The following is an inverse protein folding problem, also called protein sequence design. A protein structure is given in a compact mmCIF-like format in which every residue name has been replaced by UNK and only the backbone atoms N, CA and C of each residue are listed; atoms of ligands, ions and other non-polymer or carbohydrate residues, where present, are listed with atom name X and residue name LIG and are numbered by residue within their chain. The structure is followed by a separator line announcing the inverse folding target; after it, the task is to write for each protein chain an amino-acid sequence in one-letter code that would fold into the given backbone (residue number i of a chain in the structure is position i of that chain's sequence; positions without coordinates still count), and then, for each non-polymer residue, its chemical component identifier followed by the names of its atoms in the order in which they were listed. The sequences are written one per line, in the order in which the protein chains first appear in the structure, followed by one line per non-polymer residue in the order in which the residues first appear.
data_IF_012675807730
#
_entry.id   IF_012675807730
#
_cell.length_a   1.000
_cell.length_b   1.000
_cell.length_c   1.000
_cell.angle_alpha   90.00
_cell.angle_beta   90.00
_cell.angle_gamma   90.00
#
_symmetry.space_group_name_H-M   'P 1'
#
loop_
_entity.id
_entity.type
_entity.pdbx_description
1 polymer ?
#
# COMPACT_ATOMS: atom_id res chain seq x y z
N UNK A 1 -2.35 14.56 -3.48
CA UNK A 1 -2.79 12.80 -2.68
C UNK A 1 -2.84 12.38 -1.55
N UNK A 2 -4.32 11.79 -1.02
CA UNK A 2 -4.67 11.79 0.06
C UNK A 2 -4.39 10.13 0.79
N UNK A 3 -3.60 10.02 1.66
CA UNK A 3 -3.16 9.28 2.93
C UNK A 3 -4.09 8.82 3.66
N UNK A 4 -5.30 7.96 3.28
CA UNK A 4 -6.73 7.98 4.12
C UNK A 4 -7.25 6.99 3.56
N UNK A 5 -7.95 6.05 4.76
CA UNK A 5 -8.34 4.95 3.87
C UNK A 5 -10.16 5.45 3.05
N UNK A 6 -10.49 6.39 3.01
CA UNK A 6 -11.56 7.29 2.50
C UNK A 6 -11.11 7.09 1.27
N UNK A 7 -10.10 6.78 0.33
CA UNK A 7 -9.59 7.35 -0.88
C UNK A 7 -9.46 6.11 -1.58
N UNK A 8 -10.16 5.85 -2.37
CA UNK A 8 -10.11 4.41 -2.94
C UNK A 8 -8.98 4.14 -3.67
N UNK A 9 -7.89 5.00 -3.88
CA UNK A 9 -7.01 4.67 -4.94
C UNK A 9 -5.70 4.09 -3.90
N UNK A 10 -6.03 4.99 -2.71
CA UNK A 10 -5.22 4.85 -1.23
C UNK A 10 -5.05 3.26 -0.95
N UNK A 11 -6.90 2.46 -0.43
CA UNK A 11 -6.98 1.48 -0.32
C UNK A 11 -6.37 0.36 -1.32
N UNK A 12 -6.55 0.79 -2.88
CA UNK A 12 -6.23 0.04 -3.54
C UNK A 12 -4.71 -0.51 -3.49
N UNK A 13 -3.56 0.67 -3.24
CA UNK A 13 -2.46 0.62 -2.96
C UNK A 13 -2.28 -0.45 -2.09
N UNK A 14 -2.63 -0.04 -0.67
CA UNK A 14 -3.27 -1.09 0.06
C UNK A 14 -2.91 -3.00 -0.24
N UNK A 15 -4.16 -3.12 -0.47
CA UNK A 15 -4.42 -4.44 -1.20
C UNK A 15 -3.36 -4.30 -1.80
N UNK A 16 -2.71 -3.86 -2.98
CA UNK A 16 -1.27 -4.05 -4.07
C UNK A 16 -0.44 -4.45 -2.91
N UNK A 17 0.35 -4.19 -1.91
CA UNK A 17 1.20 -4.33 -0.74
C UNK A 17 0.74 -5.41 -0.16
N UNK A 18 -0.91 -5.93 -0.09
CA UNK A 18 -0.48 -7.12 0.61
C UNK A 18 -0.65 -8.41 -0.40
N UNK A 19 -0.98 -8.22 -1.75
CA UNK A 19 -0.98 -9.28 -3.00
C UNK A 19 0.67 -9.29 -3.15
N UNK A 20 1.24 -8.65 -3.26
CA UNK A 20 2.83 -7.92 -3.24
C UNK A 20 3.47 -9.30 -3.73
N UNK A 21 4.22 -9.89 -2.46
CA UNK A 21 4.41 -11.44 -2.75
C UNK A 21 4.31 -12.55 -3.47
N UNK A 22 2.62 -12.49 -3.29
CA UNK A 22 2.14 -13.71 -3.92
C UNK A 22 1.94 -13.33 -5.69
N UNK A 23 1.83 -12.30 -5.86
CA UNK A 23 2.05 -11.38 -7.40
C UNK A 23 3.66 -12.00 -8.04
N UNK A 24 4.36 -11.66 -7.39
CA UNK A 24 5.95 -11.99 -7.63
C UNK A 24 6.39 -13.59 -7.65
N UNK A 25 5.60 -14.34 -7.19
CA UNK A 25 5.65 -15.93 -6.62
C UNK A 25 5.17 -16.42 -8.08
N UNK A 26 3.79 -15.43 -8.20
CA UNK A 26 3.08 -16.19 -9.74
C UNK A 26 3.84 -15.36 -10.63
N UNK A 27 4.94 -15.17 -10.44
CA UNK A 27 5.55 -14.49 -12.12
C UNK A 27 4.79 -13.13 -12.61
N UNK A 28 3.93 -12.41 -11.58
CA UNK A 28 3.10 -11.25 -12.09
C UNK A 28 4.02 -10.25 -11.50
N UNK A 29 4.57 -8.90 -12.16
CA UNK A 29 5.30 -7.96 -12.20
C UNK A 29 4.26 -6.55 -11.90
N UNK A 30 4.11 -6.17 -10.63
CA UNK A 30 3.49 -4.85 -11.26
C UNK A 30 4.48 -3.72 -11.02
N UNK A 31 5.51 -3.72 -11.20
CA UNK A 31 6.20 -2.32 -11.30
C UNK A 31 6.35 -2.22 -12.82
N UNK A 32 6.22 -2.64 -13.51
CA UNK A 32 5.95 -2.72 -15.11
C UNK A 32 5.29 -1.33 -15.58
N UNK A 33 4.14 -0.66 -14.66
CA UNK A 33 3.01 0.13 -14.37
C UNK A 33 3.65 2.07 -13.85
N UNK A 34 5.18 1.89 -13.55
CA UNK A 34 5.75 2.44 -12.94
C UNK A 34 5.10 3.07 -11.48
N UNK A 35 4.64 1.43 -11.11
CA UNK A 35 4.62 1.14 -9.46
C UNK A 35 5.86 0.66 -8.70
N UNK A 36 6.46 1.77 -8.07
CA UNK A 36 7.58 0.95 -7.14
C UNK A 36 6.67 0.57 -5.25
N UNK A 37 7.12 -0.39 -5.06
CA UNK A 37 6.86 -0.20 -3.60
C UNK A 37 7.92 -1.64 -2.97
N UNK A 38 7.97 -0.83 -1.11
CA UNK A 38 8.28 -2.00 -0.22
C UNK A 38 7.67 -1.97 0.70
N UNK A 39 7.89 -3.12 1.39
CA UNK A 39 6.75 -3.67 2.31
C UNK A 39 7.98 -4.06 3.82
N UNK A 40 7.81 -3.26 4.88
CA UNK A 40 8.78 -4.16 5.84
C UNK A 40 7.85 -4.40 7.23
N UNK A 41 7.85 -5.06 8.30
CA UNK A 41 6.83 -5.79 9.08
C UNK A 41 7.59 -5.48 10.32
N UNK A 42 6.84 -4.46 11.21
CA UNK A 42 7.50 -3.88 12.18
C UNK A 42 6.93 -4.30 13.60
N UNK A 43 6.15 -5.63 13.88
CA UNK A 43 5.93 -6.85 14.68
C UNK A 43 4.47 -5.57 15.45
N UNK A 44 3.54 -5.72 13.96
CA UNK A 44 1.77 -4.84 14.78
C UNK A 44 1.58 -4.08 13.64
N UNK A 45 2.48 -2.93 13.01
CA UNK A 45 2.18 -2.20 12.07
C UNK A 45 2.96 -2.88 10.51
N UNK A 46 2.55 -2.92 9.46
CA UNK A 46 2.99 -3.22 8.17
C UNK A 46 3.36 -1.69 7.68
N UNK A 47 4.95 -1.31 7.27
CA UNK A 47 4.86 -0.31 6.95
C UNK A 47 4.95 -0.63 5.21
N UNK A 48 4.33 0.49 4.14
CA UNK A 48 4.41 0.49 2.71
C UNK A 48 5.36 2.30 2.22
N UNK A 49 6.20 1.73 1.34
CA UNK A 49 6.86 2.80 1.09
C UNK A 49 6.86 2.39 -0.34
N UNK A 50 5.99 3.60 -1.29
CA UNK A 50 5.36 3.60 -2.44
C UNK A 50 6.01 4.77 -3.22
N UNK A 51 6.07 4.97 -4.63
CA UNK A 51 6.27 5.55 -5.08
C UNK A 51 6.48 5.39 -6.95
N UNK A 52 7.28 6.51 -7.27
CA UNK A 52 6.87 6.18 -9.05
C UNK A 52 8.32 5.73 -9.66
N UNK A 53 9.04 5.71 -8.62
CA UNK A 53 10.84 5.17 -8.88
C UNK A 53 11.08 4.81 -7.36
N UNK A 54 12.19 5.07 -7.06
CA UNK A 54 13.41 4.65 -6.61
C UNK A 54 13.38 5.21 -5.10
N UNK A 55 12.91 6.54 -4.88
CA UNK A 55 12.17 7.41 -3.81
C UNK A 55 10.63 7.34 -3.84
N UNK A 56 10.50 6.68 -2.56
CA UNK A 56 9.22 6.84 -2.17
C UNK A 56 8.48 8.14 -2.07
N UNK A 57 7.14 8.29 -2.43
CA UNK A 57 6.33 9.89 -2.71
C UNK A 57 5.84 9.71 -1.28
N UNK A 58 5.10 7.85 -0.67
CA UNK A 58 4.62 7.65 0.70
C UNK A 58 4.57 6.72 1.20
N UNK A 59 5.05 7.05 2.44
CA UNK A 59 5.41 6.34 3.22
C UNK A 59 4.42 6.24 4.51
N UNK A 60 4.26 5.19 4.62
CA UNK A 60 2.58 4.65 5.49
C UNK A 60 2.82 3.04 6.66
N UNK A 61 2.54 3.41 7.74
CA UNK A 61 2.23 2.07 8.67
C UNK A 61 1.00 2.07 8.52
N UNK A 62 0.84 0.50 8.43
CA UNK A 62 -0.75 0.60 8.74
C UNK A 62 -1.13 -0.94 9.53
N UNK A 63 -1.73 -1.02 10.55
CA UNK A 63 -2.26 -1.81 11.73
C UNK A 63 -3.67 -2.26 10.91
N UNK A 64 -3.66 -3.50 10.66
CA UNK A 64 -4.78 -3.60 10.26
C UNK A 64 -5.88 -4.25 11.60
N UNK A 65 -5.58 -4.98 12.51
CA UNK A 65 -6.19 -5.34 13.93
C UNK A 65 -6.52 -4.05 14.39
N UNK A 66 -6.03 -2.98 14.93
CA UNK A 66 -6.17 -1.60 15.67
C UNK A 66 -6.98 -0.55 14.28
N UNK A 67 -6.93 -1.15 12.96
CA UNK A 67 -7.05 -0.10 11.96
C UNK A 67 -6.53 1.45 12.22
N UNK A 68 -5.13 1.30 12.42
CA UNK A 68 -4.74 2.49 12.55
C UNK A 68 -3.53 3.15 11.23
N UNK A 69 -3.79 3.95 10.76
CA UNK A 69 -3.06 4.63 9.61
C UNK A 69 -1.95 5.90 10.32
N UNK A 70 -0.95 5.64 10.14
CA UNK A 70 0.24 6.31 10.25
C UNK A 70 0.76 7.07 9.35
N UNK A 71 0.73 8.09 8.77
CA UNK A 71 1.26 8.78 7.89
C UNK A 71 3.04 9.73 8.29
N UNK A 72 3.60 8.69 7.10
CA UNK A 72 5.19 9.28 7.71
C UNK A 72 5.38 10.14 6.56
N UNK A 73 5.15 10.01 5.42
CA UNK A 73 5.55 10.81 4.12
C UNK A 73 4.50 10.44 3.49
N UNK A 74 3.96 11.72 2.87
CA UNK A 74 2.70 11.98 1.49
C UNK A 74 3.27 12.88 0.75
N UNK A 75 4.53 12.98 0.46
CA UNK A 75 4.53 14.41 -1.01
C UNK A 75 3.62 14.01 -2.34
N UNK A 76 3.65 15.13 -2.59
CA UNK A 76 2.97 15.16 -4.17
C UNK A 76 3.38 14.11 -4.65
N UNK A 77 2.88 13.82 -5.59
CA UNK A 77 2.62 12.56 -6.81
C UNK A 77 1.80 12.36 -7.71
N UNK A 78 2.07 13.56 -8.47
CA UNK A 78 1.19 13.86 -9.81
C UNK A 78 0.66 12.09 -10.51
N UNK A 79 -0.69 11.91 -10.63
CA UNK A 79 -1.08 10.92 -11.61
C UNK A 79 -0.98 10.09 -10.84
N UNK A 80 -1.09 9.74 -9.30
CA UNK A 80 -0.95 8.50 -8.32
C UNK A 80 -2.18 7.37 -8.76
N UNK A 81 -3.72 8.01 -8.79
CA UNK A 81 -4.65 7.51 -8.93
C UNK A 81 -4.63 6.86 -10.73
N UNK A 82 -3.76 7.46 -11.31
CA UNK A 82 -3.91 7.23 -12.67
C UNK A 82 -3.04 5.57 -12.77
N UNK A 83 -1.79 5.59 -11.61
CA UNK A 83 -0.56 4.89 -12.15
C UNK A 83 -1.23 3.57 -10.98
N UNK A 84 -2.04 4.04 -10.12
CA UNK A 84 -2.84 2.80 -9.16
C UNK A 84 -3.33 1.86 -10.26
N UNK A 85 -4.38 2.98 -10.56
CA UNK A 85 -5.71 2.37 -11.21
C UNK A 85 -4.84 1.30 -12.52
N UNK A 86 -3.62 1.76 -13.29
CA UNK A 86 -3.08 1.16 -14.72
C UNK A 86 -2.30 0.03 -14.41
N UNK A 87 -2.06 -0.12 -12.61
CA UNK A 87 -0.91 -1.67 -12.55
C UNK A 87 -2.78 -2.30 -11.82
N UNK A 88 -3.38 -2.25 -11.12
CA UNK A 88 -4.50 -3.29 -11.04
C UNK A 88 -5.00 -3.47 -12.19
N UNK A 89 -5.13 -2.51 -13.22
CA UNK A 89 -5.91 -3.56 -14.26
C UNK A 89 -4.64 -4.37 -14.39
N UNK A 90 -3.36 -3.86 -15.10
CA UNK A 90 -2.49 -4.78 -15.61
C UNK A 90 -2.34 -6.15 -14.70
N UNK A 91 -2.47 -6.23 -13.14
CA UNK A 91 -2.61 -7.32 -12.22
C UNK A 91 -3.31 -8.41 -13.04
N UNK A 92 -4.76 -7.32 -12.97
CA UNK A 92 -6.17 -8.32 -13.07
C UNK A 92 -5.61 -9.15 -14.50
N UNK A 93 -5.00 -8.62 -15.43
CA UNK A 93 -4.69 -8.87 -16.67
C UNK A 93 -4.12 -9.93 -16.79
N UNK A 94 -2.74 -9.83 -15.77
CA UNK A 94 -2.07 -10.85 -16.01
C UNK A 94 -2.46 -12.23 -15.06
N UNK A 95 -3.07 -11.82 -13.89
CA UNK A 95 -4.12 -12.96 -13.13
C UNK A 95 -4.80 -13.94 -13.78
N UNK A 96 -6.17 -13.25 -14.50
CA UNK A 96 -6.74 -13.77 -15.44
C UNK A 96 -6.11 -15.12 -16.52
N UNK A 97 -4.84 -14.47 -16.51
CA UNK A 97 -3.77 -15.62 -17.12
C UNK A 97 -3.07 -16.84 -17.24
N UNK A 98 -3.03 -16.41 -15.84
CA UNK A 98 -2.91 -17.39 -14.92
C UNK A 98 -3.70 -18.33 -13.37
N UNK A 99 -5.17 -18.27 -14.35
CA UNK A 99 -6.41 -18.64 -13.21
C UNK A 99 -5.83 -18.16 -11.81
N UNK A 100 -5.89 -16.91 -11.64
CA UNK A 100 -5.21 -16.49 -10.10
C UNK A 100 -6.25 -15.58 -9.91
N UNK A 101 -7.46 -14.83 -10.84
CA UNK A 101 -8.46 -13.76 -11.05
C UNK A 101 -9.10 -13.75 -9.87
N UNK A 102 -9.68 -14.76 -9.47
CA UNK A 102 -10.71 -14.92 -8.72
C UNK A 102 -10.16 -14.59 -6.97
N UNK A 103 -9.09 -14.81 -6.33
CA UNK A 103 -8.09 -13.91 -5.36
C UNK A 103 -7.84 -12.90 -5.10
N UNK A 104 -7.13 -12.59 -6.61
CA UNK A 104 -6.83 -10.94 -6.58
C UNK A 104 -8.10 -9.85 -6.63
N UNK A 105 -9.19 -10.15 -7.43
CA UNK A 105 -9.89 -9.70 -7.76
C UNK A 105 -10.71 -9.64 -6.45
N UNK A 106 -11.24 -10.58 -5.88
CA UNK A 106 -11.69 -10.36 -4.26
C UNK A 106 -11.17 -9.30 -3.25
N UNK A 107 -9.46 -9.29 -3.38
CA UNK A 107 -8.79 -8.29 -2.31
C UNK A 107 -9.13 -6.89 -3.20
N UNK A 108 -9.16 -7.08 -4.11
CA UNK A 108 -8.99 -5.37 -5.41
C UNK A 108 -10.89 -5.38 -4.61
N UNK A 109 -11.65 -5.96 -4.81
CA UNK A 109 -13.44 -5.50 -4.47
C UNK A 109 -13.37 -5.76 -2.93
N UNK A 110 -12.81 -5.50 -2.27
CA UNK A 110 -12.97 -5.47 -0.98
C UNK A 110 -12.42 -4.36 -0.45
N UNK A 111 -11.49 -3.92 -1.30
CA UNK A 111 -10.38 -2.50 -1.24
C UNK A 111 -11.50 -1.35 -1.53
N UNK A 112 -12.59 -1.73 -2.80
CA UNK A 112 -13.36 -0.87 -3.16
C UNK A 112 -14.68 -0.57 -2.60
N UNK A 113 -15.09 -1.37 -1.64
CA UNK A 113 -15.96 -1.88 -0.72
C UNK A 113 -16.21 -1.62 0.42
N UNK A 114 -14.82 -1.17 1.05
CA UNK A 114 -14.32 -0.72 2.42
C UNK A 114 -14.98 0.50 3.11
N UNK A 115 -15.96 1.35 3.26
CA UNK A 115 -16.02 2.27 4.04
C UNK A 115 -16.74 2.04 5.16
N UNK A 116 -16.95 1.25 5.91
CA UNK A 116 -17.67 1.00 7.00
C UNK A 116 -17.23 1.69 8.36
N UNK A 117 -16.15 1.61 8.88
CA UNK A 117 -15.56 2.04 9.92
C UNK A 117 -14.17 3.41 8.98
N UNK A 118 -14.18 4.23 9.35
CA UNK A 118 -12.59 5.12 9.32
C UNK A 118 -11.25 4.52 10.00
N UNK A 119 -10.45 4.47 9.34
CA UNK A 119 -9.29 4.12 10.25
C UNK A 119 -8.34 5.54 11.04
N UNK A 120 -8.73 5.34 12.47
CA UNK A 120 -7.73 6.47 13.02
C UNK A 120 -6.49 7.03 12.51
N UNK A 121 -6.26 8.25 12.07
CA UNK A 121 -5.47 8.75 11.10
C UNK A 121 -4.35 9.53 12.25
N UNK A 122 -3.55 9.29 11.84
CA UNK A 122 -1.95 10.00 13.12
C UNK A 122 -1.09 10.70 11.69
N UNK A 123 -0.68 11.64 11.82
CA UNK A 123 0.40 12.14 10.60
C UNK A 123 1.91 12.08 11.52
N UNK A 124 2.94 11.26 10.97
CA UNK A 124 3.73 11.71 12.27
C UNK A 124 4.77 12.62 11.72
N UNK A 125 5.23 13.85 12.79
CA UNK A 125 6.38 14.25 11.89
C UNK A 125 7.43 14.16 11.81
N UNK A 126 8.02 14.56 11.00
CA UNK A 126 9.42 14.20 10.28
C UNK A 126 11.12 14.10 11.65
N UNK A 127 10.40 14.95 12.55
CA UNK A 127 11.40 14.87 13.47
C UNK A 127 10.97 13.75 14.56
N UNK A 128 9.94 13.52 14.88
CA UNK A 128 9.56 12.12 15.66
C UNK A 128 9.62 10.56 14.92
N UNK A 129 10.50 10.19 13.95
CA UNK A 129 10.70 9.23 13.44
C UNK A 129 12.54 8.81 13.99
N UNK A 130 13.03 10.03 14.13
CA UNK A 130 14.24 9.84 14.42
C UNK A 130 14.42 8.96 16.26
N UNK A 131 13.52 9.08 17.10
CA UNK A 131 13.32 8.49 18.21
C UNK A 131 12.88 7.14 18.41
N UNK A 132 12.33 6.40 17.48
CA UNK A 132 11.69 5.20 17.46
C UNK A 132 12.72 3.83 17.65
N UNK A 133 13.80 4.20 16.82
CA UNK A 133 14.86 2.85 17.03
C UNK A 133 15.75 2.78 17.97
N UNK A 134 15.34 3.27 19.06
CA UNK A 134 16.24 2.84 20.38
C UNK A 134 15.70 2.07 21.57
N UNK A 135 14.58 1.57 21.43
CA UNK A 135 14.22 0.75 22.26
C UNK A 135 13.57 -0.81 22.29
N UNK A 136 14.51 -1.03 21.72
CA UNK A 136 15.18 -2.73 21.59
C UNK A 136 16.40 -3.65 21.88
N UNK A 137 16.99 -3.15 22.84
CA UNK A 137 17.65 -3.99 23.62
C UNK A 137 17.87 -3.93 24.81
N UNK A 138 17.13 -4.30 25.31
CA UNK A 138 17.18 -5.49 26.57
C UNK A 138 17.25 -6.50 27.17
#
# INVERSE_FOLDING_TARGET
MRADTTDVAFRLLISLGELWEGLCRAGIDPTQRGLHMCKEYLGGYTRYSAGPGSHARLVVEWNESSRHLRVLRCDDWPGFEATVSATVAAVRSAARLRGLLEVVDAAFVKACEEPCLPARRTTVPMHALASSSFAARR
#
